data_IF_489482350781
#
_entry.id   IF_489482350781
#
_cell.length_a   1.000
_cell.length_b   1.000
_cell.length_c   1.000
_cell.angle_alpha   90.00
_cell.angle_beta   90.00
_cell.angle_gamma   90.00
#
_symmetry.space_group_name_H-M   'P 1'
#
loop_
_entity.id
_entity.type
_entity.pdbx_description
1 polymer ?
#
# COMPACT_ATOMS: atom_id res chain seq x y z
N UNK A 1 6.11 23.85 -25.74
CA UNK A 1 4.98 23.13 -26.96
C UNK A 1 3.77 22.85 -25.72
N UNK A 2 2.85 23.80 -25.57
CA UNK A 2 1.71 23.68 -24.10
C UNK A 2 1.16 22.84 -25.46
N UNK A 3 0.48 21.44 -24.63
CA UNK A 3 -1.06 20.64 -25.29
C UNK A 3 -2.05 21.52 -24.69
N UNK A 4 -2.86 22.04 -25.10
CA UNK A 4 -4.23 22.85 -24.74
C UNK A 4 -5.19 21.87 -24.57
N UNK A 5 -5.52 21.01 -23.79
CA UNK A 5 -6.09 20.05 -23.31
C UNK A 5 -7.82 21.08 -22.60
N UNK A 6 -8.22 21.56 -23.92
CA UNK A 6 -9.67 22.10 -24.31
C UNK A 6 -10.48 21.12 -24.08
N UNK A 7 -10.49 20.13 -22.62
CA UNK A 7 -11.99 19.28 -22.96
C UNK A 7 -13.00 20.24 -22.45
N UNK A 8 -13.60 19.14 -22.90
CA UNK A 8 -14.92 19.74 -22.67
C UNK A 8 -15.50 19.05 -21.31
N UNK A 9 -16.53 19.28 -20.19
CA UNK A 9 -16.30 19.34 -19.09
C UNK A 9 -16.54 17.56 -18.76
N UNK A 10 -17.46 16.89 -19.63
CA UNK A 10 -17.74 15.53 -19.39
C UNK A 10 -16.51 15.00 -20.74
N UNK A 11 -15.63 15.26 -21.30
CA UNK A 11 -14.35 14.23 -22.17
C UNK A 11 -13.76 13.93 -21.46
N UNK A 12 -13.17 15.13 -20.38
CA UNK A 12 -11.77 15.00 -19.31
C UNK A 12 -12.27 13.90 -18.56
N UNK A 13 -13.55 13.67 -17.57
CA UNK A 13 -13.96 12.24 -17.05
C UNK A 13 -13.84 11.33 -17.65
N UNK A 14 -14.36 11.04 -18.83
CA UNK A 14 -14.30 9.82 -19.27
C UNK A 14 -13.43 9.16 -19.52
N UNK A 15 -11.87 10.45 -19.96
CA UNK A 15 -10.25 9.97 -20.49
C UNK A 15 -9.61 9.86 -19.10
N UNK A 16 -10.02 10.56 -17.98
CA UNK A 16 -9.05 9.96 -16.86
C UNK A 16 -9.69 8.93 -16.50
N UNK A 17 -10.83 8.46 -15.77
CA UNK A 17 -11.10 6.85 -15.54
C UNK A 17 -10.49 5.83 -16.56
N UNK A 18 -11.04 6.20 -17.78
CA UNK A 18 -10.16 5.43 -19.14
C UNK A 18 -8.90 4.81 -18.68
N UNK A 19 -8.43 6.41 -18.67
CA UNK A 19 -6.27 6.03 -18.35
C UNK A 19 -5.64 5.18 -17.08
N UNK A 20 -6.91 6.14 -16.35
CA UNK A 20 -6.51 4.81 -14.61
C UNK A 20 -6.98 3.42 -15.07
N UNK A 21 -8.04 2.96 -15.63
CA UNK A 21 -8.21 1.93 -15.75
C UNK A 21 -7.42 0.66 -16.87
N UNK A 22 -6.76 1.58 -17.85
CA UNK A 22 -5.99 1.00 -18.35
C UNK A 22 -4.43 0.65 -18.33
N UNK A 23 -4.47 1.56 -16.50
CA UNK A 23 -3.00 1.55 -15.81
C UNK A 23 -2.11 3.06 -16.24
N UNK A 24 -2.56 3.57 -17.49
CA UNK A 24 -1.90 4.95 -17.87
C UNK A 24 -2.00 5.71 -16.54
N UNK A 25 -1.26 5.75 -15.87
CA UNK A 25 -1.16 6.50 -14.20
C UNK A 25 -0.49 8.24 -14.98
N UNK A 26 0.37 7.84 -15.16
CA UNK A 26 1.33 9.18 -16.51
C UNK A 26 0.72 10.24 -16.71
N UNK A 27 0.17 9.40 -17.97
CA UNK A 27 -1.21 10.42 -18.86
C UNK A 27 -2.34 10.89 -17.97
N UNK A 28 -2.82 9.91 -16.85
CA UNK A 28 -3.92 10.60 -16.44
C UNK A 28 -3.82 11.88 -15.33
N UNK A 29 -2.32 11.78 -14.86
CA UNK A 29 -1.73 12.80 -13.88
C UNK A 29 -1.21 13.93 -14.61
N UNK A 30 -1.08 14.00 -16.10
CA UNK A 30 -1.14 15.61 -16.50
C UNK A 30 -1.99 15.90 -16.83
N UNK A 31 -3.37 15.54 -17.20
CA UNK A 31 -4.52 15.96 -17.25
C UNK A 31 -5.14 16.69 -16.23
N UNK A 32 -4.95 15.86 -14.87
CA UNK A 32 -5.12 16.15 -13.48
C UNK A 32 -4.26 17.34 -12.87
N UNK A 33 -2.95 17.69 -12.76
CA UNK A 33 -2.24 18.08 -12.89
C UNK A 33 -3.18 19.60 -13.62
N UNK A 34 -3.42 19.76 -15.18
CA UNK A 34 -3.43 21.12 -15.53
C UNK A 34 -4.93 21.24 -14.89
N UNK A 35 -5.87 20.37 -14.20
CA UNK A 35 -7.22 20.44 -13.51
C UNK A 35 -7.02 21.30 -12.04
N UNK A 36 -6.00 20.80 -11.62
CA UNK A 36 -5.54 20.87 -10.38
C UNK A 36 -5.04 22.93 -10.18
N UNK A 37 -4.40 23.07 -11.47
CA UNK A 37 -3.91 24.33 -11.93
C UNK A 37 -4.85 25.27 -11.80
N UNK A 38 -5.81 24.85 -12.82
CA UNK A 38 -7.18 25.88 -12.87
C UNK A 38 -7.86 25.82 -11.49
N UNK A 39 -8.50 24.77 -10.79
CA UNK A 39 -8.96 24.77 -9.38
C UNK A 39 -8.04 23.84 -7.85
N UNK A 40 -7.26 24.45 -7.59
CA UNK A 40 -6.67 23.44 -6.29
C UNK A 40 -7.06 23.36 -5.25
N UNK A 41 -8.58 23.82 -5.42
CA UNK A 41 -9.38 22.89 -4.11
C UNK A 41 -10.23 21.52 -4.46
N UNK A 42 -10.47 21.57 -6.39
CA UNK A 42 -10.81 20.18 -6.39
C UNK A 42 -10.50 19.13 -5.79
N UNK A 43 -11.81 18.51 -4.93
CA UNK A 43 -12.00 17.08 -4.50
C UNK A 43 -11.37 16.01 -5.30
N UNK A 44 -12.31 16.06 -6.35
CA UNK A 44 -12.53 14.95 -7.67
C UNK A 44 -10.81 15.04 -7.90
N UNK A 45 -10.37 16.08 -8.07
CA UNK A 45 -8.77 15.89 -8.81
C UNK A 45 -7.59 15.85 -7.89
N UNK A 46 -7.90 16.49 -7.25
CA UNK A 46 -6.81 15.35 -5.47
C UNK A 46 -6.93 14.23 -5.42
N UNK A 47 -8.29 14.03 -5.25
CA UNK A 47 -8.39 12.52 -5.00
C UNK A 47 -7.70 11.54 -5.92
N UNK A 48 -8.32 11.84 -6.97
CA UNK A 48 -7.55 10.99 -8.34
C UNK A 48 -5.93 11.05 -8.67
N UNK A 49 -5.35 12.29 -8.46
CA UNK A 49 -4.58 12.89 -8.41
C UNK A 49 -3.39 12.09 -7.47
N UNK A 50 -3.78 12.26 -6.44
CA UNK A 50 -2.92 11.58 -5.24
C UNK A 50 -3.19 9.95 -5.66
N UNK A 51 -4.56 9.05 -6.01
CA UNK A 51 -4.53 7.81 -6.67
C UNK A 51 -3.71 7.24 -7.22
N UNK A 52 -3.28 7.85 -7.91
CA UNK A 52 -2.40 8.17 -9.68
C UNK A 52 -1.10 8.14 -8.71
N UNK A 53 -0.58 9.15 -8.22
CA UNK A 53 0.63 8.76 -7.37
C UNK A 53 0.91 8.17 -6.63
N UNK A 54 0.30 7.45 -5.67
CA UNK A 54 0.18 6.75 -5.09
C UNK A 54 0.26 4.88 -5.95
N UNK A 55 -0.39 5.07 -6.75
CA UNK A 55 0.24 3.72 -7.71
C UNK A 55 1.58 3.95 -8.58
N UNK A 56 2.09 4.78 -8.69
CA UNK A 56 3.15 5.05 -9.08
C UNK A 56 4.66 4.93 -8.26
N UNK A 57 3.70 4.68 -6.64
CA UNK A 57 4.63 4.67 -5.70
C UNK A 57 5.51 6.00 -5.37
N UNK A 58 5.04 7.18 -5.95
CA UNK A 58 5.47 8.60 -6.05
C UNK A 58 4.48 8.72 -4.18
N UNK A 59 5.33 8.25 -3.36
CA UNK A 59 4.06 8.95 -2.13
C UNK A 59 4.23 9.90 -1.37
N UNK A 60 5.76 10.62 -2.30
CA UNK A 60 5.61 12.68 -1.56
C UNK A 60 4.88 12.94 -2.20
N UNK A 61 3.86 13.25 -3.70
CA UNK A 61 3.11 13.70 -4.20
C UNK A 61 1.83 13.21 -3.90
N UNK A 62 1.62 12.00 -4.20
CA UNK A 62 0.40 11.19 -2.80
C UNK A 62 0.33 11.86 -1.39
N UNK A 63 1.40 12.25 -0.57
CA UNK A 63 0.99 12.69 0.96
C UNK A 63 0.31 14.39 0.38
N UNK A 64 1.22 15.16 -0.54
CA UNK A 64 0.89 16.08 -0.47
C UNK A 64 -0.68 16.35 -0.27
N UNK A 65 -1.06 15.74 -1.86
CA UNK A 65 -2.40 15.96 -2.35
C UNK A 65 -3.32 15.22 -1.12
N UNK A 66 -2.73 14.27 -0.46
CA UNK A 66 -4.05 13.73 0.85
C UNK A 66 -4.14 14.45 1.65
N UNK A 67 -2.55 14.98 2.57
CA UNK A 67 -3.14 16.36 3.39
C UNK A 67 -4.09 17.25 3.00
N UNK A 68 -3.75 18.04 1.94
CA UNK A 68 -4.73 19.14 1.27
C UNK A 68 -5.85 18.56 1.37
N UNK A 69 -6.53 17.45 1.19
CA UNK A 69 -7.76 16.75 0.49
C UNK A 69 -8.23 16.67 2.50
N UNK A 70 -7.19 16.35 3.44
CA UNK A 70 -7.66 16.32 4.82
C UNK A 70 -7.40 17.80 5.38
N UNK A 71 -6.92 18.60 4.84
CA UNK A 71 -6.96 19.90 5.65
C UNK A 71 -8.88 20.94 4.83
N UNK A 72 -9.26 20.27 3.53
CA UNK A 72 -10.32 20.92 3.11
C UNK A 72 -11.46 20.55 3.62
N UNK A 73 -11.38 18.93 3.82
CA UNK A 73 -12.84 18.12 4.22
C UNK A 73 -12.18 16.98 5.82
N UNK A 74 -12.23 18.34 6.88
CA UNK A 74 -11.49 17.95 8.22
C UNK A 74 -12.37 16.82 8.82
N UNK A 75 -13.36 16.61 8.21
CA UNK A 75 -14.60 15.56 8.87
C UNK A 75 -14.85 14.17 8.02
N UNK A 76 -13.90 14.11 6.78
CA UNK A 76 -13.78 12.87 6.39
C UNK A 76 -12.28 11.98 6.70
N UNK A 77 -12.38 11.62 7.34
CA UNK A 77 -11.03 10.72 7.99
C UNK A 77 -10.42 9.65 7.09
N UNK A 78 -11.26 8.97 5.77
CA UNK A 78 -10.75 8.46 4.91
C UNK A 78 -9.26 9.21 4.27
N UNK A 79 -9.20 10.51 4.45
CA UNK A 79 -8.20 11.29 3.72
C UNK A 79 -6.76 11.43 4.55
N UNK A 80 -7.25 11.40 6.17
CA UNK A 80 -6.30 11.29 6.94
C UNK A 80 -5.57 9.97 6.88
N UNK A 81 -6.86 8.81 7.11
CA UNK A 81 -6.17 7.54 6.54
C UNK A 81 -4.75 7.40 5.23
N UNK A 82 -5.34 8.09 4.20
CA UNK A 82 -4.83 7.98 2.92
C UNK A 82 -3.53 8.79 3.11
N UNK A 83 -3.41 10.13 3.69
CA UNK A 83 -2.50 10.75 4.43
C UNK A 83 -1.47 9.73 5.11
N UNK A 84 -1.78 9.50 6.37
CA UNK A 84 -0.84 8.70 7.20
C UNK A 84 -0.17 7.01 6.58
N UNK A 85 -0.94 6.81 5.26
CA UNK A 85 -0.41 5.84 4.42
C UNK A 85 0.21 6.00 3.71
N UNK A 86 0.61 6.83 3.43
CA UNK A 86 1.51 7.53 2.42
C UNK A 86 2.50 8.13 2.73
N UNK A 87 2.38 8.68 3.91
CA UNK A 87 3.37 9.20 5.30
C UNK A 87 4.41 8.31 5.83
N UNK A 88 3.65 6.87 5.54
CA UNK A 88 4.00 5.51 5.98
C UNK A 88 5.27 5.14 4.96
N UNK A 89 4.91 5.12 3.82
CA UNK A 89 5.38 4.46 2.89
C UNK A 89 6.47 6.09 2.47
N UNK A 90 6.23 6.82 2.75
CA UNK A 90 7.76 7.88 2.57
C UNK A 90 8.70 7.59 3.55
N UNK A 91 8.74 6.58 4.83
CA UNK A 91 9.31 6.45 5.68
C UNK A 91 9.16 7.28 7.04
N UNK A 92 8.25 8.19 6.95
CA UNK A 92 7.94 9.33 8.28
C UNK A 92 7.08 8.93 9.01
N UNK A 93 7.15 7.99 9.68
CA UNK A 93 7.23 6.85 10.78
C UNK A 93 6.37 7.64 12.07
N UNK A 94 7.12 8.51 12.45
CA UNK A 94 6.57 9.54 13.67
C UNK A 94 5.18 10.12 13.08
N UNK A 95 5.63 11.14 12.04
CA UNK A 95 4.48 11.80 11.37
C UNK A 95 3.26 10.75 11.04
N UNK A 96 2.97 9.66 10.62
CA UNK A 96 2.36 8.97 9.79
C UNK A 96 1.56 8.56 11.26
N UNK A 97 2.34 8.08 12.43
CA UNK A 97 1.98 7.55 13.57
C UNK A 97 1.12 8.70 14.26
N UNK A 98 0.90 9.93 14.32
CA UNK A 98 0.34 11.23 14.64
C UNK A 98 -0.60 11.45 14.33
N UNK A 99 -0.77 11.43 12.59
CA UNK A 99 -1.65 11.22 12.09
C UNK A 99 -2.50 10.27 12.16
N UNK A 100 -2.17 8.99 12.05
CA UNK A 100 -3.12 8.06 12.29
C UNK A 100 -4.10 8.13 13.72
N UNK A 101 -3.50 8.45 14.76
CA UNK A 101 -4.03 8.44 16.46
C UNK A 101 -5.05 9.66 16.08
N UNK A 102 -5.24 10.30 14.85
CA UNK A 102 -6.16 11.47 15.02
C UNK A 102 -7.24 11.38 14.54
N UNK A 103 -7.38 9.81 14.41
CA UNK A 103 -8.88 9.19 13.18
C UNK A 103 -9.77 8.59 14.35
N UNK A 104 -10.45 8.87 15.27
CA UNK A 104 -11.54 8.51 15.91
C UNK A 104 -12.62 7.69 15.28
N UNK A 105 -13.04 7.69 14.23
CA UNK A 105 -13.85 7.23 13.69
C UNK A 105 -14.31 5.68 13.83
N UNK A 106 -14.77 4.89 13.99
CA UNK A 106 -14.83 3.05 14.10
C UNK A 106 -14.93 2.37 12.86
N UNK A 107 -15.23 3.28 11.77
CA UNK A 107 -15.32 3.03 10.14
C UNK A 107 -13.91 2.33 10.03
N UNK A 108 -12.71 3.00 10.53
CA UNK A 108 -11.23 3.02 10.16
C UNK A 108 -10.40 2.12 11.32
N UNK A 109 -10.92 1.97 12.52
CA UNK A 109 -10.46 1.68 13.41
C UNK A 109 -9.43 0.17 13.41
N UNK A 110 -9.87 -0.73 12.44
CA UNK A 110 -9.10 -1.80 12.52
C UNK A 110 -8.01 -1.07 10.90
N UNK A 111 -8.20 -0.50 10.34
CA UNK A 111 -7.24 -0.41 9.33
C UNK A 111 -6.36 1.18 10.28
N UNK A 112 -6.53 1.71 11.16
CA UNK A 112 -6.02 2.17 11.72
C UNK A 112 -4.66 1.67 12.59
N UNK A 113 -5.28 0.72 13.31
CA UNK A 113 -4.76 -0.27 14.44
C UNK A 113 -4.06 -1.05 13.80
N UNK A 114 -4.09 -1.46 12.14
CA UNK A 114 -2.80 -1.93 11.12
C UNK A 114 -1.84 -1.13 10.90
N UNK A 115 -2.12 -0.40 10.29
CA UNK A 115 -1.29 1.17 10.21
C UNK A 115 -0.22 1.00 11.11
N UNK A 116 -0.90 1.36 12.22
CA UNK A 116 0.24 1.80 13.91
C UNK A 116 0.62 0.48 14.25
N UNK A 117 0.55 -0.68 13.75
CA UNK A 117 1.22 -2.37 14.31
C UNK A 117 2.76 -2.08 13.34
N UNK A 118 2.13 -1.82 11.91
CA UNK A 118 2.88 -1.74 10.63
C UNK A 118 4.31 -0.80 11.32
N UNK A 119 3.72 0.34 11.82
CA UNK A 119 4.97 1.69 12.04
C UNK A 119 5.82 0.92 12.89
N UNK A 120 5.21 0.35 14.14
CA UNK A 120 5.57 -0.42 15.32
C UNK A 120 6.85 -1.64 14.89
N UNK A 121 6.06 -1.70 13.59
CA UNK A 121 7.31 -3.45 13.13
C UNK A 121 8.30 -2.80 12.72
N UNK A 122 8.10 -1.22 11.84
CA UNK A 122 9.36 -0.42 11.27
C UNK A 122 10.31 -0.40 12.18
N UNK A 123 9.83 0.35 13.71
CA UNK A 123 10.66 0.98 14.68
C UNK A 123 11.46 -0.40 15.45
N UNK A 124 11.24 -1.20 15.08
CA UNK A 124 11.61 -2.11 15.78
C UNK A 124 10.67 -2.51 17.66
N UNK A 125 9.97 -1.60 17.49
CA UNK A 125 9.20 -1.85 18.77
C UNK A 125 7.94 -2.73 18.72
N UNK A 126 8.94 -4.28 18.99
CA UNK A 126 7.98 -5.48 18.66
C UNK A 126 6.55 -5.20 20.33
N UNK A 127 6.94 -4.51 20.97
CA UNK A 127 5.98 -5.26 21.95
C UNK A 127 5.05 -4.03 21.48
N UNK A 128 4.67 -2.50 21.10
CA UNK A 128 3.92 -1.95 20.53
C UNK A 128 3.05 -2.67 19.53
N UNK A 129 4.00 -3.26 18.87
CA UNK A 129 3.35 -3.74 17.48
C UNK A 129 2.30 -5.05 18.10
N UNK A 130 2.15 -6.09 19.00
CA UNK A 130 1.69 -6.90 19.18
C UNK A 130 0.60 -6.23 19.93
N UNK A 131 0.48 -5.45 20.29
CA UNK A 131 -0.51 -4.66 21.37
C UNK A 131 -1.83 -4.08 20.22
N UNK A 132 -1.16 -3.11 19.12
CA UNK A 132 -2.16 -2.82 18.12
C UNK A 132 -2.51 -4.18 17.62
N UNK A 133 -1.56 -5.15 17.24
CA UNK A 133 -2.41 -6.76 16.43
C UNK A 133 -2.96 -6.78 17.16
N UNK A 134 -3.35 -7.06 18.47
CA UNK A 134 -4.46 -8.18 19.32
C UNK A 134 -5.61 -7.06 19.49
N UNK A 135 -5.66 -5.89 19.44
CA UNK A 135 -6.31 -4.86 19.32
C UNK A 135 -7.23 -4.54 17.80
N UNK A 136 -6.37 -4.95 16.71
CA UNK A 136 -7.16 -4.92 15.81
C UNK A 136 -7.84 -6.52 15.26
N UNK A 137 -7.29 -7.43 16.13
CA UNK A 137 -7.98 -8.88 15.82
C UNK A 137 -9.58 -8.94 16.00
N UNK A 138 -10.22 -8.59 14.65
CA UNK A 138 -11.07 -9.53 14.71
C UNK A 138 -11.34 -11.69 14.71
N UNK A 139 -12.03 -11.81 15.27
CA UNK A 139 -11.72 -13.76 15.02
C UNK A 139 -11.51 -14.04 13.58
N UNK A 140 -12.18 -13.61 12.67
CA UNK A 140 -11.94 -13.85 10.97
C UNK A 140 -10.92 -12.91 9.99
N UNK A 141 -9.89 -12.11 10.33
CA UNK A 141 -8.90 -11.70 10.03
C UNK A 141 -8.17 -12.50 9.24
N UNK A 142 -7.67 -12.52 7.86
CA UNK A 142 -7.10 -13.56 7.77
C UNK A 142 -5.32 -12.76 7.71
N UNK A 143 -5.22 -11.53 8.38
CA UNK A 143 -4.25 -10.64 7.93
C UNK A 143 -3.37 -10.70 9.51
N UNK A 144 -3.98 -11.42 10.41
CA UNK A 144 -3.86 -11.37 11.58
C UNK A 144 -2.45 -12.95 11.45
N UNK A 145 -2.81 -14.01 11.12
CA UNK A 145 -1.80 -14.56 10.87
C UNK A 145 -0.52 -14.21 10.06
N UNK A 146 -0.44 -13.31 9.55
CA UNK A 146 0.79 -12.49 8.56
C UNK A 146 1.15 -11.82 9.62
N UNK A 147 0.28 -10.94 10.54
CA UNK A 147 1.41 -9.88 11.13
C UNK A 147 2.04 -11.05 12.59
N UNK A 148 1.25 -11.79 13.28
CA UNK A 148 2.19 -13.23 14.15
C UNK A 148 2.96 -13.39 13.45
N UNK A 149 3.48 -13.49 12.05
CA UNK A 149 4.35 -14.22 11.34
C UNK A 149 5.43 -13.41 11.13
N UNK A 150 5.40 -12.42 11.06
CA UNK A 150 6.32 -10.80 10.97
C UNK A 150 6.53 -11.08 11.60
N UNK A 151 6.20 -10.74 13.15
CA UNK A 151 6.78 -10.59 14.67
C UNK A 151 7.29 -11.84 15.43
N UNK A 152 7.24 -13.09 14.84
CA UNK A 152 7.88 -14.12 15.30
C UNK A 152 9.52 -14.01 14.38
N UNK A 153 9.45 -13.69 13.42
CA UNK A 153 10.57 -13.28 12.23
C UNK A 153 11.30 -12.46 12.72
N UNK A 154 10.80 -11.38 13.42
CA UNK A 154 11.92 -10.17 14.34
C UNK A 154 12.42 -10.43 15.31
N UNK A 155 11.49 -11.12 15.78
CA UNK A 155 11.78 -12.48 17.17
C UNK A 155 13.05 -13.51 17.08
N UNK A 156 13.17 -13.73 15.44
CA UNK A 156 14.37 -14.69 15.43
C UNK A 156 13.59 -16.05 15.63
N UNK A 157 12.64 -16.35 15.88
CA UNK A 157 11.72 -17.50 15.59
C UNK A 157 11.15 -18.12 14.01
N UNK A 158 12.70 -17.92 13.35
CA UNK A 158 12.15 -18.41 12.32
C UNK A 158 11.23 -19.67 11.78
N UNK A 159 11.03 -20.66 12.31
CA UNK A 159 10.05 -21.96 12.03
C UNK A 159 8.93 -21.45 12.64
N UNK A 160 8.78 -20.76 13.40
CA UNK A 160 7.90 -20.52 13.92
C UNK A 160 6.89 -19.42 13.19
N UNK A 161 7.86 -18.57 12.68
CA UNK A 161 7.31 -17.47 11.39
C UNK A 161 6.95 -18.58 10.53
N UNK A 162 7.81 -19.26 9.78
CA UNK A 162 7.26 -20.37 8.65
C UNK A 162 6.27 -21.03 8.48
N UNK A 163 5.53 -21.64 9.88
CA UNK A 163 4.70 -22.28 10.06
C UNK A 163 3.50 -21.34 9.89
N UNK A 164 3.25 -20.29 10.62
CA UNK A 164 2.42 -18.97 10.10
C UNK A 164 2.20 -18.73 8.59
N UNK A 165 2.89 -18.37 8.05
CA UNK A 165 3.16 -17.73 6.98
C UNK A 165 2.31 -18.64 5.92
N UNK A 166 2.59 -20.42 6.38
CA UNK A 166 2.23 -21.57 5.38
C UNK A 166 0.99 -21.52 5.98
N UNK A 167 0.21 -21.22 6.93
CA UNK A 167 -1.14 -20.80 7.31
C UNK A 167 -1.93 -20.05 6.68
N UNK A 168 -1.26 -18.87 6.63
CA UNK A 168 -1.62 -17.29 5.99
C UNK A 168 -1.83 -17.50 4.63
N UNK A 169 -0.86 -18.58 3.96
CA UNK A 169 -1.02 -18.65 2.40
C UNK A 169 -2.12 -19.97 2.12
N UNK A 170 -2.73 -20.70 3.09
CA UNK A 170 -3.65 -21.48 2.96
C UNK A 170 -5.40 -20.98 2.91
N UNK A 171 -5.40 -20.01 4.04
CA UNK A 171 -6.30 -19.43 4.11
C UNK A 171 -6.44 -18.30 3.11
N UNK A 172 -5.38 -17.36 2.70
CA UNK A 172 -5.83 -16.31 1.22
C UNK A 172 -5.03 -16.50 -0.12
N UNK A 173 -4.72 -17.96 -0.27
CA UNK A 173 -4.38 -18.62 -1.11
C UNK A 173 -2.91 -17.81 -2.01
N UNK A 174 -2.38 -18.69 -2.84
CA UNK A 174 -1.08 -17.88 -3.12
C UNK A 174 -0.46 -16.59 -3.87
N UNK A 175 -0.93 -15.68 -2.78
CA UNK A 175 -0.28 -14.29 -2.97
C UNK A 175 1.20 -13.94 -2.91
N UNK A 176 2.17 -13.32 -3.87
CA UNK A 176 3.53 -13.19 -4.01
C UNK A 176 3.99 -12.76 -2.55
N UNK A 177 3.15 -12.08 -1.92
CA UNK A 177 3.75 -11.30 -0.68
C UNK A 177 4.04 -12.18 0.44
N UNK A 178 3.00 -13.28 0.54
CA UNK A 178 3.27 -14.15 1.60
C UNK A 178 4.20 -15.71 0.59
N UNK A 179 4.55 -15.94 -0.34
CA UNK A 179 5.39 -16.42 -0.85
C UNK A 179 6.77 -16.14 -0.64
N UNK A 180 6.70 -14.69 -1.17
CA UNK A 180 8.17 -14.11 -0.91
C UNK A 180 8.35 -14.27 0.76
N UNK A 181 7.19 -14.15 1.59
CA UNK A 181 8.01 -14.31 3.12
C UNK A 181 8.20 -15.80 3.31
N UNK A 182 7.82 -16.59 3.22
CA UNK A 182 7.98 -18.12 3.15
C UNK A 182 9.55 -18.16 2.70
N UNK A 183 9.51 -17.84 1.33
CA UNK A 183 11.03 -17.69 0.98
C UNK A 183 12.02 -17.10 1.20
N UNK A 184 12.00 -16.25 2.37
CA UNK A 184 12.60 -15.33 3.16
C UNK A 184 13.10 -16.02 4.71
N UNK A 185 11.65 -17.10 4.81
CA UNK A 185 12.68 -17.75 6.08
C UNK A 185 13.01 -18.76 5.87
N UNK A 186 13.03 -19.41 4.58
CA UNK A 186 13.85 -20.67 4.21
C UNK A 186 15.31 -20.12 4.01
N UNK A 187 15.33 -19.39 3.35
CA UNK A 187 16.90 -18.60 3.26
C UNK A 187 17.26 -18.58 4.44
N UNK A 188 16.60 -18.04 5.37
CA UNK A 188 17.38 -17.95 6.73
C UNK A 188 17.66 -18.97 7.37
N UNK A 189 17.15 -20.08 7.57
CA UNK A 189 17.00 -21.39 7.80
C UNK A 189 18.43 -22.49 6.58
N UNK A 190 18.59 -21.28 5.78
CA UNK A 190 19.59 -22.03 4.91
C UNK A 190 19.24 -22.89 4.19
N UNK A 191 17.76 -23.24 3.70
CA UNK A 191 17.41 -24.01 2.78
C UNK A 191 16.89 -23.30 1.62
N UNK A 192 18.30 -22.92 1.25
CA UNK A 192 18.25 -22.24 -0.40
C UNK A 192 17.90 -22.57 -1.45
N UNK A 193 17.67 -24.33 -1.39
CA UNK A 193 16.96 -25.04 -2.88
C UNK A 193 16.01 -24.83 -2.85
N UNK A 194 15.17 -24.77 -1.71
CA UNK A 194 13.56 -24.44 -2.05
C UNK A 194 13.11 -22.88 -1.84
N UNK A 195 14.19 -22.09 -0.85
CA UNK A 195 13.83 -20.69 -1.21
C UNK A 195 14.13 -20.44 -3.01
N UNK A 196 14.86 -20.72 -3.18
CA UNK A 196 14.86 -20.68 -4.28
C UNK A 196 14.16 -20.60 -5.78
N UNK A 197 13.22 -22.44 -5.60
CA UNK A 197 11.85 -22.32 -5.86
C UNK A 197 11.08 -21.72 -5.96
N UNK A 198 10.61 -20.92 -4.35
CA UNK A 198 9.80 -20.36 -4.08
C UNK A 198 9.73 -19.10 -4.68
N UNK A 199 11.34 -18.64 -4.69
CA UNK A 199 10.92 -17.14 -5.52
C UNK A 199 10.87 -17.40 -7.25
N UNK A 200 11.33 -18.55 -7.50
CA UNK A 200 11.06 -18.74 -9.30
C UNK A 200 9.29 -18.90 -9.69
N UNK A 201 8.50 -19.19 -8.48
CA UNK A 201 7.47 -19.87 -8.74
C UNK A 201 6.74 -17.99 -8.49
N UNK A 202 7.15 -17.07 -7.65
CA UNK A 202 6.67 -16.32 -7.89
C UNK A 202 6.76 -15.17 -9.03
N UNK A 203 8.07 -15.29 -9.75
CA UNK A 203 8.21 -14.71 -11.13
C UNK A 203 8.00 -15.18 -12.47
N UNK A 204 7.27 -16.62 -12.31
CA UNK A 204 6.77 -17.06 -13.13
C UNK A 204 5.10 -16.65 -13.34
N UNK A 205 5.05 -16.87 -11.58
CA UNK A 205 3.57 -15.90 -12.18
C UNK A 205 3.53 -14.65 -12.38
N UNK A 206 4.39 -14.15 -12.12
CA UNK A 206 4.40 -12.09 -12.15
C UNK A 206 4.44 -12.09 -13.83
N UNK A 207 4.91 -12.78 -14.39
CA UNK A 207 5.31 -13.35 -16.10
C UNK A 207 4.10 -13.16 -16.21
N UNK A 208 3.18 -14.23 -16.00
CA UNK A 208 1.65 -14.55 -16.77
C UNK A 208 0.92 -13.48 -16.48
N UNK A 209 0.98 -12.81 -14.93
CA UNK A 209 -0.64 -12.06 -14.97
C UNK A 209 0.13 -10.53 -15.26
N UNK A 210 1.13 -10.12 -15.71
CA UNK A 210 1.62 -9.02 -15.92
C UNK A 210 2.89 -8.78 -17.17
N UNK A 211 2.60 -9.60 -18.22
CA UNK A 211 3.70 -10.06 -19.07
C UNK A 211 4.22 -8.21 -19.76
N UNK A 212 3.30 -7.35 -19.58
CA UNK A 212 4.00 -5.81 -20.15
C UNK A 212 4.62 -5.17 -19.14
N UNK A 213 5.15 -5.68 -17.67
CA UNK A 213 6.26 -5.34 -17.08
C UNK A 213 7.74 -5.77 -17.36
N UNK A 214 7.64 -6.67 -18.02
CA UNK A 214 8.64 -7.75 -18.20
C UNK A 214 9.65 -7.78 -19.36
N UNK A 215 9.06 -7.33 -20.41
CA UNK A 215 9.58 -6.90 -21.61
C UNK A 215 10.40 -5.28 -22.11
N UNK A 216 10.25 -4.28 -21.11
CA UNK A 216 10.79 -3.63 -21.11
C UNK A 216 11.60 -3.08 -20.28
N UNK A 217 12.19 -4.24 -19.67
CA UNK A 217 13.73 -4.34 -18.71
C UNK A 217 14.55 -5.25 -19.50
N UNK A 218 13.83 -6.21 -20.18
CA UNK A 218 15.45 -6.80 -21.35
C UNK A 218 15.53 -6.49 -22.51
N UNK A 219 15.77 -5.03 -22.80
CA UNK A 219 16.19 -4.47 -23.75
C UNK A 219 16.70 -2.82 -23.35
#
# INVERSE_FOLDING_TARGET
MSMRYDLKEGEATYRIYSLIRDGKFRDAIDILNYQVQINNKSRAALSLLAYCYYYLQDYVNASDCYEQLSNLYPDQDQYKLYYAQSLYKCGLNAEAMRISSQIESSNYLTQVLKLQAAIKYAEDDIKGCIEFVDRSSSSDDPGIEINKACILFKEDKIEAALERFKRAQKILGLKPEISYNIAVCYYRLKQYDVSLKNIADIIEKGIKEHPGIFWLNIL
#
